data_IF_200101916286
#
_entry.id   IF_200101916286
#
_cell.length_a   1.000
_cell.length_b   1.000
_cell.length_c   1.000
_cell.angle_alpha   90.00
_cell.angle_beta   90.00
_cell.angle_gamma   90.00
#
_symmetry.space_group_name_H-M   'P 1'
#
loop_
_entity.id
_entity.type
_entity.pdbx_description
1 polymer ?
#
# COMPACT_ATOMS: atom_id res chain seq x y z
N UNK A 1 -5.09 5.37 12.03
CA UNK A 1 -4.26 5.45 11.04
C UNK A 1 -4.10 6.48 9.81
N UNK A 2 -3.23 6.39 8.91
CA UNK A 2 -2.54 7.35 8.01
C UNK A 2 -3.56 8.43 7.46
N UNK A 3 -3.63 9.26 7.95
CA UNK A 3 -4.46 10.55 7.55
C UNK A 3 -3.86 11.32 6.01
N UNK A 4 -2.39 11.21 5.72
CA UNK A 4 -1.66 12.10 5.07
C UNK A 4 -0.91 10.98 4.10
N UNK A 5 -0.79 11.45 3.10
CA UNK A 5 0.43 10.95 2.54
C UNK A 5 1.90 10.35 2.64
N UNK A 6 2.14 11.46 3.78
CA UNK A 6 3.48 11.63 4.20
C UNK A 6 3.12 10.26 5.13
N UNK A 7 2.34 10.23 6.45
CA UNK A 7 1.84 8.98 7.02
C UNK A 7 1.75 7.82 6.46
N UNK A 8 1.11 7.78 5.57
CA UNK A 8 1.23 6.34 4.50
C UNK A 8 2.57 6.21 3.77
N UNK A 9 3.00 7.20 3.57
CA UNK A 9 4.47 6.63 3.34
C UNK A 9 5.78 6.37 4.08
N UNK A 10 5.45 6.80 5.37
CA UNK A 10 6.04 6.09 6.58
C UNK A 10 5.58 4.81 6.86
N UNK A 11 4.30 4.53 7.39
CA UNK A 11 3.50 3.00 7.04
C UNK A 11 4.32 2.13 5.92
N UNK A 12 4.35 2.73 5.29
CA UNK A 12 4.60 1.57 4.05
C UNK A 12 6.09 1.04 3.95
N UNK A 13 7.16 2.43 4.55
CA UNK A 13 8.46 2.33 5.00
C UNK A 13 8.58 1.06 6.22
N UNK A 14 8.19 1.32 6.89
CA UNK A 14 8.04 0.18 8.39
C UNK A 14 7.61 -0.96 7.96
N UNK A 15 6.56 -1.47 7.04
CA UNK A 15 6.24 -2.50 6.67
C UNK A 15 7.47 -3.21 5.92
N UNK A 16 8.13 -2.60 5.10
CA UNK A 16 8.85 -2.88 4.18
C UNK A 16 10.33 -3.29 4.77
N UNK A 17 10.80 -2.18 5.19
CA UNK A 17 12.01 -2.34 6.43
C UNK A 17 11.74 -3.99 7.19
N UNK A 18 10.38 -4.31 7.76
CA UNK A 18 10.24 -5.57 8.36
C UNK A 18 9.93 -6.76 8.16
N UNK A 19 9.98 -6.66 6.30
CA UNK A 19 10.21 -7.78 5.89
C UNK A 19 11.10 -7.88 5.00
N UNK A 20 12.48 -6.87 5.18
CA UNK A 20 13.86 -6.79 5.12
C UNK A 20 14.08 -6.77 3.71
N UNK A 21 12.78 -5.96 3.29
CA UNK A 21 13.04 -5.51 1.66
C UNK A 21 13.62 -4.29 1.71
N UNK A 22 13.99 -3.86 0.36
CA UNK A 22 14.42 -2.44 0.07
C UNK A 22 13.61 -1.16 -0.17
N UNK A 23 13.72 -0.58 0.11
CA UNK A 23 13.00 0.89 0.27
C UNK A 23 14.02 1.89 0.10
N UNK A 24 14.13 2.50 -1.49
CA UNK A 24 14.50 3.77 -2.04
C UNK A 24 13.25 5.08 -1.65
N UNK A 25 13.19 5.99 -1.77
CA UNK A 25 12.00 7.09 -1.56
C UNK A 25 10.65 6.84 -2.48
N UNK A 26 9.54 7.14 -2.00
CA UNK A 26 8.23 6.57 -2.62
C UNK A 26 8.28 6.85 -3.83
N UNK A 27 8.30 6.88 -5.12
CA UNK A 27 8.02 7.28 -6.25
C UNK A 27 6.31 7.60 -6.48
N UNK A 28 5.44 6.98 -5.25
CA UNK A 28 4.04 7.71 -5.31
C UNK A 28 3.34 6.94 -4.18
N UNK A 29 2.67 7.56 -3.53
CA UNK A 29 1.94 7.27 -2.73
C UNK A 29 0.10 8.04 -3.05
N UNK A 30 -0.72 7.31 -2.96
CA UNK A 30 -1.98 7.74 -3.15
C UNK A 30 -3.17 7.15 -2.22
N UNK A 31 -4.38 7.96 -1.91
CA UNK A 31 -5.83 7.55 -1.77
C UNK A 31 -6.49 6.92 -2.86
N UNK A 32 -6.78 5.32 -2.47
CA UNK A 32 -7.68 5.09 -4.10
C UNK A 32 -9.03 4.67 -3.34
N UNK A 33 -9.97 5.11 -4.09
CA UNK A 33 -11.38 3.84 -3.61
C UNK A 33 -11.39 2.81 -3.98
N UNK A 34 -11.89 1.68 -3.42
CA UNK A 34 -11.98 0.67 -4.77
C UNK A 34 -12.99 -0.06 -3.43
N UNK A 35 -14.17 -0.64 -4.36
CA UNK A 35 -15.13 -1.97 -4.20
C UNK A 35 -14.84 -2.74 -3.40
N UNK A 36 -15.20 -3.04 -2.01
CA UNK A 36 -14.63 -4.20 -1.66
C UNK A 36 -16.21 -5.39 -2.08
N UNK A 37 -15.86 -6.31 -2.63
CA UNK A 37 -16.69 -6.85 -3.42
C UNK A 37 -16.81 -8.07 -2.05
N UNK A 38 -17.88 -7.89 -0.36
CA UNK A 38 -18.31 -9.23 -0.10
C UNK A 38 -19.06 -9.90 -0.65
N UNK A 39 -19.44 -11.31 0.09
CA UNK A 39 -20.55 -12.34 -0.47
C UNK A 39 -21.73 -11.85 -0.47
N UNK A 40 -22.22 -12.68 -1.41
CA UNK A 40 -23.65 -12.88 -2.22
C UNK A 40 -24.93 -12.32 -1.61
N UNK A 41 -24.51 -12.39 0.03
CA UNK A 41 -25.33 -11.77 1.08
C UNK A 41 -25.12 -10.35 1.95
N UNK A 42 -23.83 -10.00 1.69
CA UNK A 42 -23.51 -8.37 1.86
C UNK A 42 -23.23 -7.03 0.83
N UNK A 43 -24.16 -6.50 1.43
CA UNK A 43 -24.02 -5.05 0.45
C UNK A 43 -22.40 -4.90 -0.08
N UNK A 44 -22.08 -4.53 -1.32
CA UNK A 44 -20.85 -3.96 -1.57
C UNK A 44 -20.35 -2.78 -0.88
N UNK A 45 -19.39 -2.53 -0.07
CA UNK A 45 -18.76 -1.29 0.32
C UNK A 45 -17.92 -0.77 -0.34
N UNK A 46 -17.86 0.62 -0.57
CA UNK A 46 -16.78 1.64 -0.84
C UNK A 46 -15.84 1.94 0.17
N UNK A 47 -15.05 1.60 -0.16
CA UNK A 47 -13.66 1.47 0.71
C UNK A 47 -12.54 2.17 -0.05
N UNK A 48 -12.02 3.03 1.09
CA UNK A 48 -10.73 3.94 0.44
C UNK A 48 -9.32 3.07 1.01
N UNK A 49 -8.34 3.15 0.40
CA UNK A 49 -6.78 2.08 0.60
C UNK A 49 -5.88 2.96 0.08
N UNK A 50 -4.95 3.21 0.91
CA UNK A 50 -3.54 4.02 0.54
C UNK A 50 -2.88 2.68 -0.70
N UNK A 51 -2.24 3.00 -1.43
CA UNK A 51 -1.37 2.54 -2.40
C UNK A 51 -0.16 3.45 -2.34
N UNK A 52 1.18 2.87 -2.02
CA UNK A 52 2.62 3.16 -2.00
C UNK A 52 3.17 2.34 -2.75
N UNK A 53 3.92 3.18 -3.85
CA UNK A 53 4.76 2.23 -4.65
C UNK A 53 6.87 2.86 -4.57
N UNK A 54 7.48 2.26 -4.59
CA UNK A 54 8.44 2.61 -4.57
C UNK A 54 9.34 1.56 -5.57
N UNK A 55 10.06 2.32 -6.16
CA UNK A 55 11.15 1.46 -6.91
C UNK A 55 12.46 2.15 -6.90
N UNK A 56 13.03 1.26 -6.66
CA UNK A 56 14.50 1.39 -6.17
C UNK A 56 15.37 1.13 -7.34
N UNK A 57 16.29 2.91 -7.82
CA UNK A 57 16.96 2.78 -8.59
C UNK A 57 16.44 2.58 -9.95
N UNK A 58 15.42 2.86 -10.31
CA UNK A 58 15.02 1.97 -11.77
C UNK A 58 15.50 1.16 -11.99
N UNK A 59 16.00 0.01 -11.27
CA UNK A 59 17.18 -1.38 -11.99
C UNK A 59 16.52 -2.06 -11.72
N UNK A 60 15.13 -2.29 -11.03
CA UNK A 60 13.89 -3.68 -11.42
C UNK A 60 13.66 -4.02 -9.92
N UNK A 61 14.34 -3.81 -8.84
CA UNK A 61 13.13 -4.18 -7.35
C UNK A 61 11.97 -3.05 -7.19
N UNK A 62 10.75 -3.04 -7.91
CA UNK A 62 9.40 -2.70 -7.43
C UNK A 62 9.05 -2.99 -5.99
N UNK A 63 8.60 -1.98 -5.61
CA UNK A 63 7.58 -2.60 -4.28
C UNK A 63 6.52 -2.14 -4.10
N UNK A 64 5.44 -2.67 -3.99
CA UNK A 64 4.05 -1.98 -3.71
C UNK A 64 3.49 -2.43 -2.92
N UNK A 65 3.28 -1.64 -1.86
CA UNK A 65 2.38 -1.42 -0.40
C UNK A 65 0.70 -1.09 -0.40
N UNK A 66 -0.42 -1.63 -0.30
CA UNK A 66 -1.88 -1.53 -0.38
C UNK A 66 -2.19 -1.66 0.94
N UNK A 67 -2.94 -0.87 1.40
CA UNK A 67 -3.54 -0.83 3.18
C UNK A 67 -4.86 -0.11 3.48
N UNK A 68 -5.44 -0.66 3.89
CA UNK A 68 -6.79 0.06 3.86
C UNK A 68 -6.89 1.12 4.59
N UNK A 69 -7.35 2.58 4.46
CA UNK A 69 -7.02 3.84 5.09
C UNK A 69 -7.73 4.03 6.48
N UNK A 70 -9.22 3.49 6.74
CA UNK A 70 -9.63 3.42 8.18
C UNK A 70 -8.81 2.41 8.80
N UNK A 71 -8.64 1.37 8.80
CA UNK A 71 -8.32 -0.16 9.67
C UNK A 71 -7.05 -0.07 9.76
N UNK A 72 -6.40 0.30 8.98
CA UNK A 72 -4.86 0.07 8.29
C UNK A 72 -4.34 -0.86 8.00
N UNK A 73 -5.48 -2.51 7.52
CA UNK A 73 -5.32 -3.45 7.50
C UNK A 73 -4.74 -3.94 5.84
N UNK A 74 -3.44 -4.53 5.70
CA UNK A 74 -2.74 -4.73 4.76
C UNK A 74 -3.47 -5.30 3.40
N UNK A 75 -3.74 -4.97 2.37
CA UNK A 75 -4.28 -5.47 1.85
C UNK A 75 -3.71 -5.68 0.33
N UNK A 76 -2.06 -5.66 0.35
CA UNK A 76 -1.61 -6.26 -0.66
C UNK A 76 0.00 -5.68 -0.49
N UNK A 77 0.84 -6.47 -0.30
CA UNK A 77 2.13 -6.57 -0.54
C UNK A 77 2.66 -7.12 -1.56
N UNK A 78 3.38 -6.60 -2.85
CA UNK A 78 4.10 -6.72 -3.80
C UNK A 78 5.72 -6.62 -3.93
N UNK A 79 6.51 -7.50 -3.99
CA UNK A 79 7.99 -7.20 -4.40
C UNK A 79 8.06 -7.57 -5.14
N UNK A 80 8.59 -7.35 -6.60
CA UNK A 80 9.32 -7.74 -7.42
C UNK A 80 10.46 -7.49 -7.68
N UNK A 81 11.62 -8.63 -7.32
CA UNK A 81 12.39 -7.90 -7.77
C UNK A 81 13.03 -8.56 -9.47
N UNK A 82 13.95 -7.81 -10.27
CA UNK A 82 14.09 -8.34 -11.18
C UNK A 82 14.96 -9.81 -10.80
#
# INVERSE_FOLDING_TARGET
MPKTEKEAIEKARFIVEKEGWPWLEPVKAGLWEYKEKKSLYSKSAYRKKWSVTTNYLNRGANVKISFEAETGEVLEKVWSPR
#
